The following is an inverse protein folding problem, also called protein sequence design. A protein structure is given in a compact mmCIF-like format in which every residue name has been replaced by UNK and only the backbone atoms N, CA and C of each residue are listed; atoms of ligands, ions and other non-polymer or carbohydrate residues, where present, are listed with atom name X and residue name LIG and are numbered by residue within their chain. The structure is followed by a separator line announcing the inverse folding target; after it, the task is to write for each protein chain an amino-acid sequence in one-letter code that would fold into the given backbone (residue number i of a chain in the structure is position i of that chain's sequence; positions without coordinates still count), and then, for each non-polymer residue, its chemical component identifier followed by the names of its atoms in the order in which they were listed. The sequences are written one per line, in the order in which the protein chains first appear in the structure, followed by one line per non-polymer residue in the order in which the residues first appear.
data_IF_229525407125
#
_entry.id   IF_229525407125
#
_cell.length_a   1.000
_cell.length_b   1.000
_cell.length_c   1.000
_cell.angle_alpha   90.00
_cell.angle_beta   90.00
_cell.angle_gamma   90.00
#
_symmetry.space_group_name_H-M   'P 1'
#
loop_
_entity.id
_entity.type
_entity.pdbx_description
1 polymer ?
#
# COMPACT_ATOMS: atom_id res chain seq x y z
N UNK A 1 -22.34 -14.39 -1.75
CA UNK A 1 -21.49 -13.11 -1.36
C UNK A 1 -20.84 -12.72 -0.51
N UNK A 2 -20.20 -12.42 0.30
CA UNK A 2 -19.76 -11.60 1.25
C UNK A 2 -19.37 -10.56 0.89
N UNK A 3 -20.30 -9.41 1.23
CA UNK A 3 -20.07 -7.95 0.81
C UNK A 3 -19.04 -7.54 0.69
N UNK A 4 -18.04 -6.51 0.43
CA UNK A 4 -16.81 -5.98 0.42
C UNK A 4 -17.56 -4.49 0.26
N UNK A 5 -16.92 -3.78 0.76
CA UNK A 5 -16.36 -2.45 0.60
C UNK A 5 -15.33 -1.96 0.03
N UNK A 6 -15.82 -1.50 -1.24
CA UNK A 6 -14.66 -1.18 -2.16
C UNK A 6 -13.98 0.24 -1.23
N UNK A 7 -12.56 -0.19 -0.78
CA UNK A 7 -11.54 1.15 -0.63
C UNK A 7 -10.41 1.52 -1.00
N UNK A 8 -10.96 3.40 -1.32
CA UNK A 8 -10.42 3.92 -2.68
C UNK A 8 -9.41 4.50 -2.09
N UNK A 9 -8.58 5.81 -3.10
CA UNK A 9 -7.37 6.51 -2.48
C UNK A 9 -7.94 7.44 -1.83
N UNK A 10 -9.70 7.82 -2.06
CA UNK A 10 -10.11 9.25 -1.44
C UNK A 10 -9.93 8.81 0.40
N UNK A 11 -10.30 7.49 0.41
CA UNK A 11 -10.79 7.12 1.55
C UNK A 11 -9.85 6.78 2.19
N UNK A 12 -8.75 6.05 1.85
CA UNK A 12 -7.13 6.22 2.04
C UNK A 12 -6.66 7.39 2.92
N UNK A 13 -6.85 8.76 2.07
CA UNK A 13 -6.57 9.19 2.66
C UNK A 13 -6.71 10.08 4.01
N UNK A 14 -8.17 9.93 4.40
CA UNK A 14 -8.27 10.48 6.04
C UNK A 14 -7.54 9.54 6.96
N UNK A 15 -7.05 8.24 6.37
CA UNK A 15 -6.12 7.90 7.39
C UNK A 15 -4.66 7.67 7.44
N UNK A 16 -4.30 8.66 6.32
CA UNK A 16 -3.00 8.88 6.08
C UNK A 16 -2.78 10.68 7.14
N UNK A 17 -1.72 10.84 8.10
CA UNK A 17 -1.86 12.44 8.73
C UNK A 17 -0.91 12.98 8.28
N UNK A 18 -1.13 14.36 7.80
CA UNK A 18 0.58 15.01 7.30
C UNK A 18 0.79 15.69 8.71
N UNK A 19 2.24 15.81 9.37
CA UNK A 19 2.63 16.58 10.31
C UNK A 19 2.11 18.07 10.28
N UNK A 20 1.86 18.70 11.60
CA UNK A 20 1.30 19.88 12.29
C UNK A 20 2.34 20.65 12.54
N UNK A 21 2.26 21.76 12.89
CA UNK A 21 3.23 22.51 14.01
C UNK A 21 3.77 22.13 14.92
N UNK A 22 2.63 21.62 15.38
CA UNK A 22 2.47 21.30 16.83
C UNK A 22 3.23 19.40 17.23
N UNK A 23 3.53 18.91 16.00
CA UNK A 23 4.16 17.49 16.17
C UNK A 23 5.64 17.10 16.75
N UNK A 24 5.27 16.18 17.69
CA UNK A 24 6.27 15.37 18.11
C UNK A 24 6.90 14.40 17.90
N UNK A 25 8.38 13.81 17.81
CA UNK A 25 8.03 12.27 17.64
C UNK A 25 7.16 11.00 18.06
N UNK A 26 7.04 11.53 19.23
CA UNK A 26 5.83 10.39 19.89
C UNK A 26 4.35 10.78 19.14
N UNK A 27 3.94 12.18 19.01
CA UNK A 27 2.71 12.10 18.53
C UNK A 27 2.69 11.71 17.09
N UNK A 28 3.36 11.96 15.89
CA UNK A 28 3.75 10.96 14.98
C UNK A 28 4.15 9.43 15.08
N UNK A 29 3.84 9.11 16.15
CA UNK A 29 4.29 7.51 16.51
C UNK A 29 5.80 7.37 16.44
N UNK A 30 6.05 6.22 17.51
CA UNK A 30 6.94 5.72 17.37
C UNK A 30 7.23 3.96 16.84
N UNK A 31 7.71 3.50 15.78
CA UNK A 31 7.55 2.25 15.54
C UNK A 31 8.34 0.96 15.37
N UNK A 32 8.21 0.25 16.56
CA UNK A 32 9.33 -1.07 16.89
C UNK A 32 9.35 -1.97 15.51
N UNK A 33 10.31 -2.15 15.35
CA UNK A 33 10.65 -3.40 14.44
C UNK A 33 11.57 -4.33 14.69
N UNK A 34 10.67 -5.15 14.51
CA UNK A 34 12.05 -6.84 15.04
C UNK A 34 11.55 -7.80 13.33
N UNK A 35 12.18 -7.54 12.29
CA UNK A 35 12.28 -7.95 11.04
C UNK A 35 13.61 -8.41 10.78
N UNK A 36 13.76 -8.83 9.68
CA UNK A 36 15.31 -9.83 8.95
C UNK A 36 15.65 -10.70 9.90
N UNK A 37 16.55 -10.96 9.48
CA UNK A 37 17.59 -11.98 9.77
C UNK A 37 19.14 -11.99 9.25
N UNK A 38 20.33 -12.63 9.90
CA UNK A 38 21.15 -12.62 9.37
C UNK A 38 21.12 -13.37 7.87
N UNK A 39 20.28 -14.37 7.59
CA UNK A 39 20.20 -14.81 6.06
C UNK A 39 19.42 -13.46 5.28
N UNK A 40 18.60 -12.66 5.65
CA UNK A 40 17.55 -12.30 5.04
C UNK A 40 17.68 -11.09 5.80
N UNK A 41 18.77 -9.86 5.51
CA UNK A 41 18.97 -8.75 5.97
C UNK A 41 18.00 -7.93 5.42
N UNK A 42 17.87 -7.67 4.05
CA UNK A 42 17.07 -7.14 3.35
C UNK A 42 15.54 -6.96 3.14
N UNK A 43 14.67 -7.75 4.44
CA UNK A 43 13.23 -7.71 4.55
C UNK A 43 13.84 -6.53 5.86
N UNK A 44 14.44 -6.28 6.62
CA UNK A 44 14.92 -5.38 7.56
C UNK A 44 15.12 -3.74 7.20
N UNK A 45 15.77 -3.62 6.02
CA UNK A 45 15.89 -2.72 5.39
C UNK A 45 14.84 -2.09 4.65
N UNK A 46 13.78 -2.93 3.79
CA UNK A 46 13.15 -2.76 3.10
C UNK A 46 12.01 -2.22 4.05
N UNK A 47 11.73 -2.59 5.00
CA UNK A 47 10.41 -2.26 6.35
C UNK A 47 10.84 -1.31 6.98
N UNK A 48 11.91 -1.09 7.02
CA UNK A 48 12.68 0.23 7.68
C UNK A 48 12.47 1.61 6.79
N UNK A 49 12.82 1.25 5.79
CA UNK A 49 12.67 2.39 4.50
C UNK A 49 11.73 2.90 3.80
N UNK A 50 10.76 1.53 3.77
CA UNK A 50 9.39 1.96 3.94
C UNK A 50 8.83 2.71 4.97
N UNK A 51 8.85 2.76 6.07
CA UNK A 51 8.13 3.14 7.08
C UNK A 51 8.70 4.45 7.62
N UNK A 52 10.00 4.78 7.50
CA UNK A 52 10.52 6.28 7.76
C UNK A 52 10.33 7.45 6.15
N UNK A 53 10.01 6.54 5.16
CA UNK A 53 8.95 7.68 3.89
C UNK A 53 7.58 7.49 4.22
N UNK A 54 6.47 7.43 5.45
CA UNK A 54 5.54 7.56 5.49
C UNK A 54 5.53 8.57 6.57
N UNK A 55 6.78 9.15 6.96
CA UNK A 55 7.03 10.52 7.89
C UNK A 55 6.20 9.76 8.97
N UNK A 56 7.15 8.56 9.59
CA UNK A 56 6.99 8.05 11.03
C UNK A 56 6.95 8.52 11.88
N UNK A 57 7.09 9.39 13.86
CA UNK A 57 8.32 10.05 13.99
C UNK A 57 9.48 9.47 14.19
N UNK A 58 9.39 8.14 14.98
CA UNK A 58 10.75 7.60 15.16
C UNK A 58 10.60 6.40 14.49
N UNK A 59 12.11 5.28 14.37
CA UNK A 59 11.70 3.80 13.98
C UNK A 59 12.91 3.12 15.31
N UNK A 60 12.02 2.68 16.32
CA UNK A 60 13.25 0.97 16.79
C UNK A 60 13.82 0.40 16.13
N UNK A 61 14.54 -0.19 15.44
CA UNK A 61 14.96 -1.51 15.36
C UNK A 61 15.69 -2.49 16.27
N UNK A 62 14.70 -3.65 16.09
CA UNK A 62 15.74 -4.80 16.77
C UNK A 62 16.08 -6.07 16.34
N UNK A 63 17.37 -6.22 16.34
CA UNK A 63 17.59 -7.17 15.32
C UNK A 63 19.14 -7.57 15.25
N UNK A 64 19.45 -8.53 14.52
CA UNK A 64 20.88 -9.24 14.75
C UNK A 64 21.70 -7.62 13.59
N UNK A 65 22.98 -7.93 14.19
CA UNK A 65 23.95 -6.99 14.33
C UNK A 65 24.37 -6.98 12.52
N UNK A 66 24.10 -7.79 11.43
CA UNK A 66 24.20 -7.49 10.21
C UNK A 66 22.63 -7.00 9.74
N UNK A 67 21.98 -6.91 10.42
CA UNK A 67 20.57 -6.26 9.66
C UNK A 67 20.85 -5.36 10.27
N UNK A 68 20.84 -4.84 11.32
CA UNK A 68 21.23 -3.56 12.32
C UNK A 68 22.26 -2.37 11.61
N UNK A 69 23.39 -3.35 11.08
CA UNK A 69 24.46 -2.48 10.27
C UNK A 69 23.80 -1.85 8.57
N UNK A 70 23.09 -2.61 8.47
CA UNK A 70 22.74 -2.62 7.06
C UNK A 70 21.36 -1.68 7.23
N UNK A 71 20.36 -1.91 8.14
CA UNK A 71 19.55 -0.49 8.34
C UNK A 71 20.00 0.63 8.67
N UNK A 72 21.20 0.66 9.50
CA UNK A 72 21.39 2.08 9.64
C UNK A 72 22.54 2.83 8.57
N UNK A 73 23.17 1.84 7.72
CA UNK A 73 24.10 2.36 6.70
C UNK A 73 22.44 3.35 5.60
N UNK A 74 21.48 2.66 5.78
CA UNK A 74 20.55 2.93 4.55
C UNK A 74 19.72 4.41 5.31
N UNK A 75 19.72 4.25 6.48
CA UNK A 75 18.69 5.05 7.32
C UNK A 75 19.84 5.55 9.05
N UNK A 76 20.44 6.71 8.76
CA UNK A 76 21.10 6.83 10.01
C UNK A 76 19.94 7.63 10.98
N UNK A 77 19.03 7.41 10.88
CA UNK A 77 17.76 8.46 11.56
C UNK A 77 17.10 7.21 12.72
N UNK A 78 17.33 5.82 12.37
CA UNK A 78 17.06 5.00 12.91
C UNK A 78 17.53 4.64 14.32
N UNK A 79 16.73 4.39 15.45
CA UNK A 79 17.23 3.93 16.79
C UNK A 79 17.61 2.79 16.85
N UNK A 80 18.51 2.10 17.15
CA UNK A 80 18.72 0.32 17.66
C UNK A 80 18.26 0.26 18.83
N UNK A 81 17.77 -0.95 18.95
CA UNK A 81 17.20 -1.50 20.36
C UNK A 81 16.19 -1.39 20.87
N UNK A 82 15.39 -1.80 21.93
CA UNK A 82 14.00 -1.90 22.61
C UNK A 82 14.00 -0.57 23.50
N UNK A 83 12.67 0.17 23.58
CA UNK A 83 12.29 1.16 23.85
C UNK A 83 10.73 1.33 23.75
N UNK A 84 10.21 2.84 24.43
CA UNK A 84 8.82 3.12 24.39
C UNK A 84 8.71 2.89 23.10
N UNK A 85 7.43 2.20 21.99
CA UNK A 85 6.89 2.44 20.95
C UNK A 85 5.07 2.48 21.09
N UNK A 86 4.71 2.74 20.10
CA UNK A 86 3.33 2.89 19.67
C UNK A 86 2.73 1.85 18.92
N UNK A 87 3.63 1.08 18.43
CA UNK A 87 3.09 -0.23 17.72
C UNK A 87 4.29 -1.04 17.19
N UNK A 88 3.85 -2.63 16.94
CA UNK A 88 5.32 -3.05 16.61
C UNK A 88 4.91 -3.79 15.15
N UNK A 89 6.24 -3.92 14.22
CA UNK A 89 5.80 -4.59 13.48
C UNK A 89 7.42 -5.88 13.02
N UNK A 90 6.37 -7.14 12.99
CA UNK A 90 7.51 -8.78 13.32
C UNK A 90 7.03 -9.01 12.20
N UNK A 91 8.09 -9.96 11.83
CA UNK A 91 7.84 -11.54 11.73
C UNK A 91 8.75 -11.41 10.03
N UNK A 92 8.71 -10.32 9.05
CA UNK A 92 9.48 -10.57 7.60
C UNK A 92 10.73 -11.26 7.70
N UNK A 93 11.15 -12.30 6.81
CA UNK A 93 12.75 -12.40 7.26
C UNK A 93 13.23 -13.29 8.28
N UNK A 94 12.25 -13.50 8.76
CA UNK A 94 12.11 -14.62 9.65
C UNK A 94 11.63 -16.06 9.81
N UNK A 95 12.47 -17.16 9.95
CA UNK A 95 12.51 -18.39 9.45
C UNK A 95 12.18 -19.06 10.61
N UNK A 96 12.18 -19.17 11.81
CA UNK A 96 11.82 -19.98 13.02
C UNK A 96 10.46 -20.23 13.20
N UNK A 97 10.24 -21.38 13.81
CA UNK A 97 9.49 -21.91 14.55
C UNK A 97 8.78 -22.35 15.46
N UNK A 98 9.68 -21.47 16.00
CA UNK A 98 10.00 -20.66 18.04
C UNK A 98 10.81 -20.00 18.08
N UNK A 99 10.66 -19.35 19.51
CA UNK A 99 10.83 -18.18 19.81
C UNK A 99 12.72 -18.79 20.06
N UNK A 100 12.40 -19.82 21.04
CA UNK A 100 13.58 -20.15 21.43
C UNK A 100 14.61 -20.84 19.79
N UNK A 101 14.34 -20.56 18.79
CA UNK A 101 15.22 -20.44 17.66
C UNK A 101 15.75 -19.65 17.19
N UNK A 102 15.33 -18.43 17.79
CA UNK A 102 15.45 -16.87 17.51
C UNK A 102 17.22 -16.76 17.80
N UNK A 103 17.76 -15.66 17.81
CA UNK A 103 19.04 -15.11 17.98
C UNK A 103 18.14 -13.96 19.61
N UNK A 104 19.11 -14.25 20.54
CA UNK A 104 18.56 -12.74 21.78
C UNK A 104 17.89 -12.02 21.56
N UNK A 105 18.68 -11.07 20.35
CA UNK A 105 17.89 -9.99 20.09
C UNK A 105 16.23 -9.79 19.60
N UNK A 106 16.22 -10.53 18.48
CA UNK A 106 15.29 -10.75 17.61
C UNK A 106 14.20 -11.43 18.91
N UNK A 107 14.36 -12.31 19.74
CA UNK A 107 13.60 -12.73 20.09
C UNK A 107 12.97 -11.86 21.35
N UNK A 108 14.16 -10.86 21.82
CA UNK A 108 13.52 -9.64 23.07
C UNK A 108 12.56 -8.86 21.97
N UNK A 109 12.29 -8.63 20.44
CA UNK A 109 11.55 -7.66 20.08
C UNK A 109 10.53 -8.63 20.08
N UNK A 110 10.28 -9.84 19.79
CA UNK A 110 8.87 -10.57 19.72
C UNK A 110 8.33 -10.53 21.03
N UNK A 111 9.26 -10.71 22.07
CA UNK A 111 8.87 -10.48 23.42
C UNK A 111 8.05 -9.32 23.78
N UNK A 112 9.23 -8.18 23.31
CA UNK A 112 7.94 -6.22 23.53
C UNK A 112 7.19 -6.55 23.03
N UNK A 113 6.53 -6.64 21.81
CA UNK A 113 5.70 -7.33 20.65
C UNK A 113 4.48 -7.71 21.57
N UNK A 114 4.49 -8.67 22.24
CA UNK A 114 3.88 -8.98 22.90
C UNK A 114 3.06 -8.66 24.05
N UNK A 115 4.24 -7.95 25.15
CA UNK A 115 4.21 -7.17 26.14
C UNK A 115 3.63 -6.24 26.58
N UNK A 116 4.07 -5.25 25.49
CA UNK A 116 4.13 -3.92 25.42
C UNK A 116 2.87 -2.95 25.37
N UNK A 117 1.58 -4.51 25.24
CA UNK A 117 0.37 -3.81 25.29
C UNK A 117 -0.45 -2.69 24.17
N UNK A 118 0.45 -2.72 22.87
CA UNK A 118 0.61 -1.40 21.89
C UNK A 118 0.01 -2.76 20.82
N UNK A 119 -0.84 -1.91 19.66
CA UNK A 119 -0.64 -2.70 18.42
C UNK A 119 0.31 -3.42 17.74
N UNK A 120 -0.25 -4.43 17.13
CA UNK A 120 0.73 -5.56 16.40
C UNK A 120 0.71 -5.72 14.71
N UNK A 121 1.78 -5.33 14.40
CA UNK A 121 1.84 -5.68 12.77
C UNK A 121 2.50 -7.08 12.74
N UNK A 122 1.89 -8.09 12.33
CA UNK A 122 2.63 -9.32 11.84
C UNK A 122 2.38 -9.94 10.17
N UNK A 123 3.49 -10.51 10.11
CA UNK A 123 3.95 -10.88 8.76
C UNK A 123 3.48 -12.98 9.27
N UNK A 124 2.43 -13.39 8.33
CA UNK A 124 1.73 -13.94 9.11
C UNK A 124 2.71 -15.66 8.87
N UNK A 125 3.82 -15.94 8.91
CA UNK A 125 5.51 -16.52 9.42
C UNK A 125 5.79 -16.34 10.51
N UNK A 126 4.93 -15.36 11.38
CA UNK A 126 6.07 -15.19 12.52
C UNK A 126 4.30 -15.38 13.61
N UNK A 127 2.92 -15.67 12.89
CA UNK A 127 2.17 -15.90 14.47
C UNK A 127 2.29 -16.86 15.51
N UNK A 128 3.23 -18.27 14.71
CA UNK A 128 3.80 -18.81 15.83
C UNK A 128 4.62 -18.13 17.34
N UNK A 129 5.07 -17.26 17.08
CA UNK A 129 6.31 -16.92 17.62
C UNK A 129 5.90 -15.44 18.62
N UNK A 130 4.27 -14.62 18.43
CA UNK A 130 3.58 -13.94 19.08
C UNK A 130 2.70 -14.13 19.82
N UNK A 131 1.92 -13.75 20.57
CA UNK A 131 0.90 -13.14 21.50
C UNK A 131 0.19 -12.56 20.29
N UNK A 132 -0.77 -11.94 19.77
CA UNK A 132 -1.46 -11.51 19.06
C UNK A 132 -1.71 -10.14 19.65
N UNK A 133 -2.70 -10.88 20.90
CA UNK A 133 -3.52 -9.76 21.46
C UNK A 133 -4.89 -9.41 21.21
N UNK A 134 -5.75 -8.35 21.39
CA UNK A 134 -6.96 -7.81 20.65
C UNK A 134 -6.62 -7.03 19.68
N UNK A 135 -5.25 -6.06 19.64
CA UNK A 135 -5.00 -5.10 18.91
C UNK A 135 -3.88 -5.82 17.45
N UNK A 136 -3.94 -6.95 16.84
CA UNK A 136 -3.64 -7.46 16.02
C UNK A 136 -3.72 -7.38 14.46
N UNK A 137 -2.59 -6.65 13.47
CA UNK A 137 -3.42 -6.76 11.91
C UNK A 137 -2.55 -7.87 11.70
N UNK A 138 -2.77 -9.32 11.09
CA UNK A 138 -2.13 -10.14 9.97
C UNK A 138 -1.90 -10.01 8.86
N UNK A 139 -0.98 -9.78 8.34
CA UNK A 139 -0.46 -9.59 6.09
C UNK A 139 -0.33 -10.81 5.83
N UNK A 140 -0.85 -12.01 5.90
CA UNK A 140 -0.65 -13.42 4.69
C UNK A 140 -0.79 -13.29 3.75
N UNK A 141 0.22 -14.12 2.83
CA UNK A 141 -0.63 -14.02 1.38
C UNK A 141 -1.23 -15.78 1.74
N UNK A 142 -1.77 -15.67 -0.25
CA UNK A 142 -2.85 -16.88 -0.12
C UNK A 142 -2.02 -18.22 0.33
N UNK A 143 -0.52 -18.43 0.12
CA UNK A 143 -0.01 -19.64 0.56
C UNK A 143 0.35 -19.31 2.52
N UNK A 144 0.42 -18.56 3.06
CA UNK A 144 0.77 -18.17 4.51
C UNK A 144 -0.71 -18.69 5.17
N UNK A 145 -1.73 -18.52 4.16
CA UNK A 145 -3.34 -18.14 4.70
C UNK A 145 -3.77 -20.02 5.00
N UNK A 146 -3.48 -20.22 4.01
CA UNK A 146 -3.61 -21.95 3.26
C UNK A 146 -3.03 -22.39 4.87
N UNK A 147 -2.02 -22.08 5.28
CA UNK A 147 -0.96 -22.69 6.57
C UNK A 147 -2.68 -22.34 7.91
N UNK A 148 -2.68 -21.38 8.08
CA UNK A 148 -3.22 -20.70 9.34
C UNK A 148 -4.67 -21.44 9.20
N UNK A 149 -5.64 -21.55 8.24
CA UNK A 149 -6.63 -22.46 7.94
C UNK A 149 -6.95 -23.83 7.77
N UNK A 150 -5.24 -23.95 7.76
CA UNK A 150 -5.56 -25.74 7.35
C UNK A 150 -6.25 -25.69 5.74
N UNK A 151 -6.37 -24.98 4.70
CA UNK A 151 -6.80 -24.90 3.39
C UNK A 151 -5.58 -25.37 2.65
N UNK A 152 -6.47 -25.42 0.99
CA UNK A 152 -5.49 -25.77 -0.02
C UNK A 152 -5.36 -23.84 0.09
N UNK A 153 -4.03 -23.81 -1.04
CA UNK A 153 -3.54 -22.23 -1.62
C UNK A 153 -5.25 -22.30 -2.43
N UNK A 154 -5.11 -22.80 -3.23
CA UNK A 154 -6.17 -23.05 -4.16
C UNK A 154 -7.67 -22.43 -3.99
N UNK A 155 -8.08 -23.08 -2.84
CA UNK A 155 -9.05 -22.87 -1.53
C UNK A 155 -9.04 -21.19 -1.25
N UNK A 156 -7.96 -20.98 -0.94
CA UNK A 156 -8.14 -19.45 -0.75
C UNK A 156 -8.03 -18.37 -1.54
N UNK A 157 -7.28 -18.71 -2.88
CA UNK A 157 -7.64 -18.09 -4.09
C UNK A 157 -9.00 -18.13 -5.08
N UNK A 158 -9.52 -18.86 -4.47
CA UNK A 158 -11.18 -18.99 -5.26
C UNK A 158 -11.87 -18.49 -4.60
N UNK A 159 -12.01 -18.03 -3.10
CA UNK A 159 -12.49 -16.96 -2.69
C UNK A 159 -12.12 -16.14 -1.35
N UNK A 160 -10.76 -15.17 -2.41
CA UNK A 160 -9.89 -14.64 -0.88
C UNK A 160 -10.78 -13.75 0.23
N UNK A 161 -12.14 -13.50 -0.38
CA UNK A 161 -12.75 -12.35 0.65
C UNK A 161 -13.46 -13.47 1.98
N UNK A 162 -14.06 -14.52 1.43
CA UNK A 162 -14.48 -15.51 2.55
C UNK A 162 -13.32 -16.36 3.32
N UNK A 163 -12.05 -16.38 2.63
CA UNK A 163 -10.95 -17.21 3.57
C UNK A 163 -10.69 -15.59 4.10
N UNK A 164 -10.12 -14.49 3.95
CA UNK A 164 -10.08 -13.33 4.86
C UNK A 164 -11.01 -13.42 6.39
N UNK A 165 -12.34 -13.27 6.43
CA UNK A 165 -12.97 -13.56 7.29
C UNK A 165 -12.78 -14.91 8.07
N UNK A 166 -12.89 -15.76 7.14
CA UNK A 166 -12.74 -17.03 8.26
C UNK A 166 -11.38 -17.05 9.17
N UNK A 167 -10.17 -16.76 8.14
CA UNK A 167 -8.77 -16.11 9.48
C UNK A 167 -9.18 -14.74 10.24
N UNK A 168 -9.56 -14.02 10.04
CA UNK A 168 -10.15 -13.09 11.06
C UNK A 168 -10.62 -13.61 12.18
N UNK A 169 -11.43 -14.49 11.93
CA UNK A 169 -12.52 -15.17 12.84
C UNK A 169 -11.48 -16.28 13.75
N UNK A 170 -11.05 -16.88 13.09
CA UNK A 170 -10.07 -18.03 13.23
C UNK A 170 -9.34 -17.12 14.81
N UNK A 171 -8.50 -16.39 14.21
CA UNK A 171 -7.43 -15.28 14.89
C UNK A 171 -7.53 -14.69 15.94
N UNK A 172 -8.66 -14.33 16.26
CA UNK A 172 -9.02 -13.04 17.00
C UNK A 172 -8.34 -11.53 16.09
N UNK A 173 -7.61 -11.41 15.22
CA UNK A 173 -7.24 -10.34 14.40
C UNK A 173 -7.68 -9.49 13.38
N UNK A 174 -7.24 -8.54 12.94
CA UNK A 174 -7.36 -8.07 11.77
C UNK A 174 -6.69 -8.59 10.71
N UNK A 175 -7.29 -9.12 9.70
CA UNK A 175 -6.48 -10.28 8.30
C UNK A 175 -6.08 -8.88 7.11
N UNK A 176 -5.53 -8.61 6.79
CA UNK A 176 -5.22 -8.04 5.18
C UNK A 176 -4.30 -9.17 4.21
N UNK A 177 -5.32 -10.00 3.29
CA UNK A 177 -5.24 -10.52 3.07
C UNK A 177 -4.30 -10.12 1.41
N UNK A 178 -3.27 -10.45 1.31
CA UNK A 178 -2.21 -9.78 0.09
C UNK A 178 -3.02 -10.99 -0.97
N UNK A 179 -3.15 -9.59 -2.18
CA UNK A 179 -3.76 -10.62 -3.49
C UNK A 179 -3.72 -9.61 -4.40
N UNK A 180 -4.36 -9.99 -5.86
CA UNK A 180 -4.37 -8.65 -6.53
C UNK A 180 -5.55 -7.48 -6.33
N UNK A 181 -6.63 -7.87 -5.54
CA UNK A 181 -7.05 -7.32 -4.97
C UNK A 181 -6.75 -7.55 -3.44
N UNK A 182 -6.77 -6.63 -2.30
CA UNK A 182 -6.19 -6.93 -0.77
C UNK A 182 -7.49 -6.61 -0.22
N UNK A 183 -7.76 -7.98 0.35
CA UNK A 183 -9.22 -7.60 1.42
C UNK A 183 -9.05 -7.89 2.98
N UNK A 184 -9.31 -7.16 3.18
CA UNK A 184 -9.67 -6.44 5.01
C UNK A 184 -10.25 -7.01 5.36
N UNK A 185 -10.45 -7.86 6.62
CA UNK A 185 -11.75 -8.04 7.31
C UNK A 185 -11.30 -7.74 8.88
N UNK A 186 -12.50 -7.72 9.58
CA UNK A 186 -12.54 -7.93 11.26
C UNK A 186 -12.33 -8.86 11.80
N UNK A 187 -12.40 -9.95 13.10
CA UNK A 187 -12.72 -10.47 13.81
C UNK A 187 -14.12 -10.65 14.06
N UNK A 188 -14.85 -10.05 14.17
CA UNK A 188 -16.42 -10.11 14.22
C UNK A 188 -17.23 -9.95 12.93
N UNK A 189 -16.32 -9.47 11.88
CA UNK A 189 -16.98 -9.19 10.97
C UNK A 189 -17.59 -7.95 9.88
N UNK A 190 -17.54 -7.60 10.96
CA UNK A 190 -18.01 -5.89 11.07
C UNK A 190 -17.67 -5.03 9.86
N UNK A 191 -16.33 -5.55 9.87
CA UNK A 191 -15.84 -4.47 8.95
C UNK A 191 -15.17 -5.26 7.81
N UNK A 192 -15.20 -5.18 6.65
CA UNK A 192 -14.94 -5.75 5.25
C UNK A 192 -14.49 -4.99 4.44
N UNK A 193 -13.55 -4.75 3.83
CA UNK A 193 -12.41 -3.82 2.71
C UNK A 193 -12.57 -4.21 2.28
N UNK A 194 -11.47 -3.92 0.53
CA UNK A 194 -11.31 -4.24 -0.53
C UNK A 194 -10.58 -3.36 -1.04
N UNK A 195 -9.23 -3.39 -1.13
CA UNK A 195 -8.25 -2.52 -1.77
C UNK A 195 -7.61 -2.79 -3.22
N UNK A 196 -8.42 -2.12 -4.20
CA UNK A 196 -7.85 -2.83 -6.02
C UNK A 196 -6.96 -1.90 -6.24
N UNK A 197 -5.79 -1.40 -5.32
CA UNK A 197 -4.62 -0.18 -5.85
C UNK A 197 -3.82 -1.41 -5.92
N UNK A 198 -3.56 -2.72 -5.67
CA UNK A 198 -2.35 -3.64 -6.11
C UNK A 198 -2.08 -3.43 -7.65
N UNK A 199 -0.94 -3.01 -7.59
CA UNK A 199 -0.36 -3.53 -9.51
C UNK A 199 0.66 -5.20 -9.85
N UNK A 200 0.30 -5.65 -10.88
CA UNK A 200 1.38 -6.58 -11.21
C UNK A 200 2.83 -6.44 -10.94
N UNK A 201 2.98 -4.84 -10.58
CA UNK A 201 4.44 -4.23 -10.34
C UNK A 201 4.83 -4.91 -9.00
N UNK A 202 3.76 -4.94 -8.14
CA UNK A 202 3.99 -5.73 -7.18
C UNK A 202 4.46 -7.00 -6.61
N UNK A 203 3.87 -7.99 -7.55
CA UNK A 203 5.00 -8.86 -7.84
C UNK A 203 6.83 -9.44 -7.79
N UNK A 204 6.93 -8.79 -6.85
CA UNK A 204 8.49 -8.45 -6.90
C UNK A 204 8.62 -8.92 -5.33
N UNK A 205 10.08 -9.36 -5.30
CA UNK A 205 10.26 -10.00 -3.85
C UNK A 205 10.92 -8.47 -3.22
N UNK A 206 10.20 -8.49 -1.58
CA UNK A 206 10.11 -7.36 -0.99
C UNK A 206 9.12 -6.72 -1.20
N UNK A 207 8.30 -6.53 -1.37
CA UNK A 207 7.04 -5.78 -1.85
C UNK A 207 6.18 -6.05 -0.45
N UNK A 208 5.97 -7.30 0.29
CA UNK A 208 5.83 -7.32 1.61
C UNK A 208 6.28 -6.81 2.58
N UNK A 209 7.30 -6.69 2.75
CA UNK A 209 8.84 -6.30 3.93
C UNK A 209 7.69 -4.51 3.09
N UNK A 210 8.11 -3.50 2.59
CA UNK A 210 7.52 -2.61 2.23
C UNK A 210 6.37 -2.42 2.79
N UNK A 211 5.02 -3.22 2.26
CA UNK A 211 3.84 -2.85 2.83
C UNK A 211 3.57 -3.09 4.23
N UNK A 212 4.41 -4.00 4.95
CA UNK A 212 4.75 -4.06 6.59
C UNK A 212 5.13 -3.08 7.06
N UNK A 213 5.62 -2.18 6.48
CA UNK A 213 6.60 -0.66 7.07
C UNK A 213 5.48 0.31 7.13
N UNK A 214 5.18 0.19 5.51
CA UNK A 214 3.84 1.49 5.54
C UNK A 214 2.81 1.39 6.86
N UNK A 215 2.10 -0.48 6.59
CA UNK A 215 1.36 -0.63 7.70
C UNK A 215 1.68 -0.55 9.14
N UNK A 216 2.85 -0.78 9.46
CA UNK A 216 3.18 -0.40 10.68
C UNK A 216 3.90 0.71 11.27
N UNK A 217 3.73 1.89 10.15
CA UNK A 217 4.39 2.98 10.24
C UNK A 217 2.78 3.64 10.73
N UNK A 218 1.66 3.80 9.66
CA UNK A 218 0.59 4.49 9.48
C UNK A 218 0.05 4.14 11.24
N UNK A 219 -0.19 2.63 11.51
CA UNK A 219 -0.63 1.87 12.54
C UNK A 219 -0.01 2.44 14.10
N UNK A 220 1.10 3.08 14.29
CA UNK A 220 1.97 3.73 15.02
C UNK A 220 1.75 5.03 15.33
N UNK A 221 1.52 5.71 13.82
CA UNK A 221 1.45 7.05 14.09
C UNK A 221 0.05 7.58 14.42
N UNK A 222 -0.92 6.63 14.38
CA UNK A 222 -2.18 6.57 14.52
C UNK A 222 -2.39 6.46 15.88
N UNK A 223 -1.75 5.17 16.57
CA UNK A 223 -2.09 5.07 18.01
C UNK A 223 -1.22 6.46 18.84
N UNK A 224 -0.18 6.73 18.56
CA UNK A 224 0.37 8.02 19.13
C UNK A 224 -0.49 9.08 19.16
N UNK A 225 -1.56 9.20 17.82
CA UNK A 225 -2.27 10.44 18.07
C UNK A 225 -3.17 10.17 19.31
N UNK A 226 -3.86 8.42 19.06
CA UNK A 226 -5.15 8.43 19.70
C UNK A 226 -4.59 8.21 21.39
N UNK A 227 -3.50 8.30 21.35
CA UNK A 227 -2.86 7.98 23.27
C UNK A 227 -2.87 9.62 23.50
N UNK A 228 -2.00 10.68 22.45
CA UNK A 228 -2.09 11.94 22.72
C UNK A 228 -3.64 12.57 23.06
N UNK A 229 -4.74 12.30 22.92
CA UNK A 229 -6.29 12.47 22.79
C UNK A 229 -6.69 11.74 24.19
N UNK A 230 -6.03 10.85 24.95
CA UNK A 230 -6.56 9.85 25.86
C UNK A 230 -7.09 8.48 25.41
N UNK A 231 -7.35 8.54 24.23
CA UNK A 231 -8.15 7.08 23.29
C UNK A 231 -7.27 5.87 22.94
N UNK A 232 -7.04 4.88 22.39
CA UNK A 232 -6.43 3.74 21.92
C UNK A 232 -7.44 3.82 20.62
N UNK A 233 -6.66 2.65 19.62
CA UNK A 233 -7.15 2.35 18.22
C UNK A 233 -7.83 1.05 19.02
N UNK A 234 -8.81 0.73 17.73
CA UNK A 234 -10.07 -0.22 17.89
C UNK A 234 -9.37 -1.11 16.68
N UNK A 235 -9.97 -2.89 16.66
CA UNK A 235 -9.78 -3.25 15.31
C UNK A 235 -10.25 -2.47 14.09
N UNK A 236 -11.68 -1.91 14.02
CA UNK A 236 -12.02 -0.79 13.17
C UNK A 236 -10.81 -0.42 12.31
N UNK A 237 -10.25 0.20 13.33
CA UNK A 237 -9.14 1.38 13.10
C UNK A 237 -8.08 0.51 12.21
N UNK A 238 -8.21 -0.65 13.19
CA UNK A 238 -6.48 -1.22 12.30
C UNK A 238 -6.84 -1.57 11.09
N UNK A 239 -8.56 -2.22 10.69
CA UNK A 239 -8.70 -2.60 9.45
C UNK A 239 -8.78 -1.40 8.50
N UNK A 240 -9.18 0.06 8.86
CA UNK A 240 -8.92 1.10 8.02
C UNK A 240 -7.44 1.10 7.44
N UNK A 241 -6.77 1.00 8.35
CA UNK A 241 -5.09 1.44 8.20
C UNK A 241 -4.35 0.50 7.58
N UNK A 242 -4.97 -1.06 7.55
CA UNK A 242 -4.48 -1.94 6.82
C UNK A 242 -4.50 -1.86 5.38
N UNK A 243 -5.83 -1.19 4.85
CA UNK A 243 -6.71 -1.24 3.65
C UNK A 243 -5.88 0.16 3.57
N UNK A 244 -5.82 1.12 4.15
CA UNK A 244 -5.41 2.42 3.27
C UNK A 244 -3.76 2.37 2.94
N UNK A 245 -2.94 1.64 3.98
CA UNK A 245 -1.25 0.93 3.84
C UNK A 245 -1.49 0.19 2.12
N UNK A 246 -2.73 -0.82 2.25
CA UNK A 246 -2.52 -1.41 0.53
C UNK A 246 -3.12 -0.58 -0.13
N UNK A 247 -3.52 0.24 -0.38
CA UNK A 247 -3.93 1.23 -1.33
C UNK A 247 -2.22 2.42 -1.22
N UNK A 248 -1.83 2.84 0.21
CA UNK A 248 -0.36 3.46 -0.49
C UNK A 248 0.61 3.29 -1.16
N UNK A 249 0.50 1.63 -0.74
CA UNK A 249 1.96 0.80 -0.91
C UNK A 249 1.34 0.65 -2.46
N UNK A 250 -0.04 0.46 -3.43
CA UNK A 250 -0.10 -0.09 -4.63
C UNK A 250 -0.10 1.32 -5.50
N UNK A 251 -0.24 2.34 -5.07
CA UNK A 251 -0.50 3.58 -5.32
C UNK A 251 1.34 3.96 -5.73
N UNK A 252 2.37 4.00 -4.35
CA UNK A 252 3.56 4.09 -4.48
C UNK A 252 4.05 2.91 -5.89
N UNK A 253 3.66 1.33 -5.75
CA UNK A 253 4.42 1.07 -6.89
C UNK A 253 3.95 1.68 -8.50
N UNK A 254 2.62 2.53 -8.49
CA UNK A 254 2.49 2.70 -10.04
C UNK A 254 3.10 3.95 -10.40
N UNK A 255 3.84 5.16 -8.94
CA UNK A 255 4.57 6.27 -9.48
C UNK A 255 6.31 5.45 -9.57
N UNK A 256 6.83 4.92 -8.92
CA UNK A 256 7.88 4.35 -8.83
C UNK A 256 7.79 4.14 -10.44
N UNK A 257 7.27 3.07 -10.77
CA UNK A 257 7.74 2.63 -12.51
C UNK A 257 6.84 3.24 -13.52
N UNK A 258 5.78 3.77 -13.51
CA UNK A 258 5.34 4.99 -14.22
C UNK A 258 5.39 5.63 -14.67
N UNK A 259 6.72 6.59 -13.91
CA UNK A 259 7.76 7.31 -14.51
C UNK A 259 8.45 6.72 -15.52
N UNK A 260 8.99 5.31 -15.79
CA UNK A 260 9.86 5.12 -16.71
C UNK A 260 9.12 4.59 -18.22
N UNK A 261 7.63 4.37 -18.41
CA UNK A 261 7.25 4.38 -19.13
C UNK A 261 6.75 5.77 -20.32
N UNK A 262 6.09 6.58 -19.73
CA UNK A 262 6.18 8.12 -20.08
C UNK A 262 7.48 8.63 -20.84
N UNK A 263 8.63 8.66 -20.34
CA UNK A 263 10.13 8.98 -20.29
C UNK A 263 10.51 8.65 -21.75
N UNK A 264 10.17 7.16 -21.45
CA UNK A 264 10.71 6.14 -23.28
C UNK A 264 9.96 6.50 -24.32
N UNK A 265 8.95 6.66 -24.11
CA UNK A 265 7.88 7.31 -25.42
C UNK A 265 8.17 8.12 -26.26
N UNK A 266 8.26 9.43 -24.93
CA UNK A 266 8.55 10.30 -25.29
C UNK A 266 9.89 10.83 -26.22
N UNK A 267 11.21 9.96 -25.78
CA UNK A 267 12.42 10.18 -26.05
C UNK A 267 12.24 9.40 -27.43
N UNK A 268 11.77 8.49 -27.63
CA UNK A 268 11.87 7.75 -28.96
C UNK A 268 10.94 8.26 -30.17
N UNK A 269 10.06 9.43 -29.81
CA UNK A 269 9.58 9.92 -31.18
C UNK A 269 9.93 11.37 -31.56
N UNK A 270 10.94 11.78 -30.92
CA UNK A 270 11.75 12.84 -31.25
C UNK A 270 12.98 13.01 -32.05
N UNK A 271 13.42 11.67 -32.97
CA UNK A 271 14.51 11.80 -33.63
C UNK A 271 14.19 11.14 -35.11
N UNK A 272 13.27 11.86 -35.82
CA UNK A 272 13.07 11.23 -37.02
C UNK A 272 12.38 12.64 -37.97
N UNK A 273 12.59 13.78 -37.60
CA UNK A 273 12.27 15.26 -37.97
C UNK A 273 13.39 16.12 -37.89
N UNK A 274 14.26 15.62 -38.02
CA UNK A 274 15.10 16.92 -38.71
C UNK A 274 16.69 16.51 -39.86
N UNK A 275 16.58 16.55 -40.55
CA UNK A 275 17.33 16.93 -41.70
C UNK A 275 16.55 16.40 -43.22
N UNK A 276 16.35 18.32 -43.86
CA UNK A 276 16.96 17.99 -45.39
C UNK A 276 15.72 19.62 -45.76
N UNK A 277 16.42 20.69 -45.36
CA UNK A 277 15.72 21.90 -45.59
C UNK A 277 15.06 21.55 -47.06
N UNK A 278 14.52 22.14 -47.43
CA UNK A 278 13.89 22.57 -49.03
C UNK A 278 12.84 23.11 -49.34
N UNK A 279 13.30 25.00 -49.15
CA UNK A 279 12.39 26.08 -49.49
C UNK A 279 11.74 25.85 -50.45
N UNK A 280 9.87 25.95 -50.20
CA UNK A 280 8.83 26.07 -51.27
C UNK A 280 8.36 27.17 -50.76
N UNK A 281 8.90 28.27 -51.38
CA UNK A 281 7.90 29.84 -51.80
C UNK A 281 6.79 29.36 -52.32
N UNK A 282 5.59 29.99 -51.45
CA UNK A 282 4.03 30.44 -51.86
C UNK A 282 3.78 31.44 -51.81
N UNK A 283 3.50 32.07 -53.01
CA UNK A 283 3.25 33.43 -52.92
C UNK A 283 1.72 33.58 -52.68
N UNK A 284 1.38 34.50 -51.72
CA UNK A 284 0.04 35.18 -51.42
C UNK A 284 0.03 35.43 -50.04
N UNK A 285 -0.81 36.55 -49.25
CA UNK A 285 -1.61 36.73 -48.19
C UNK A 285 -1.11 36.49 -46.60
N UNK A 286 -0.28 37.66 -46.35
CA UNK A 286 -0.31 37.66 -44.87
C UNK A 286 -1.16 37.92 -44.28
N UNK A 287 -1.41 36.85 -43.00
CA UNK A 287 -1.75 36.85 -41.80
C UNK A 287 -1.26 36.25 -40.76
N UNK A 288 -0.79 37.64 -39.50
CA UNK A 288 -0.33 36.93 -38.54
C UNK A 288 -1.23 36.13 -37.57
N UNK A 289 -1.33 35.22 -36.81
CA UNK A 289 -1.49 35.13 -35.72
C UNK A 289 -0.71 34.33 -34.63
N UNK A 290 -0.39 34.98 -33.69
CA UNK A 290 0.69 34.72 -32.40
C UNK A 290 0.15 33.16 -32.04
N UNK A 291 1.35 32.07 -31.39
CA UNK A 291 1.57 30.99 -30.49
C UNK A 291 0.97 31.52 -28.86
N UNK A 292 -0.78 31.47 -28.67
CA UNK A 292 -0.70 30.74 -27.52
C UNK A 292 -1.72 29.75 -27.22
N UNK A 293 -1.96 28.69 -26.51
CA UNK A 293 -2.79 27.54 -26.09
C UNK A 293 -2.31 26.17 -27.02
N UNK A 294 -1.92 25.76 -26.40
CA UNK A 294 -1.63 24.03 -26.56
C UNK A 294 -2.73 23.78 -25.38
N UNK A 295 -3.78 23.63 -25.49
CA UNK A 295 -4.68 23.00 -24.87
C UNK A 295 -4.42 21.05 -24.93
N UNK A 296 -3.92 20.08 -23.98
CA UNK A 296 -3.74 18.68 -23.78
C UNK A 296 -5.18 18.57 -24.06
N UNK A 297 -5.69 17.92 -25.11
CA UNK A 297 -6.84 17.01 -24.99
C UNK A 297 -6.16 15.39 -25.22
N UNK A 298 -7.25 14.65 -23.95
CA UNK A 298 -6.63 13.33 -24.02
C UNK A 298 -7.53 12.26 -25.03
N UNK A 299 -6.68 11.54 -25.90
CA UNK A 299 -7.22 10.62 -26.46
C UNK A 299 -7.70 9.33 -25.65
N UNK A 300 -8.97 9.19 -25.93
CA UNK A 300 -9.44 7.77 -25.52
C UNK A 300 -9.71 6.65 -26.82
N UNK A 301 -9.45 6.04 -26.61
CA UNK A 301 -9.71 4.89 -27.34
C UNK A 301 -11.10 4.88 -27.87
N UNK A 302 -11.62 5.26 -29.30
CA UNK A 302 -12.76 5.43 -29.94
C UNK A 302 -12.74 6.28 -30.88
N UNK A 303 -12.47 5.90 -32.80
CA UNK A 303 -12.58 6.57 -33.48
C UNK A 303 -13.03 7.91 -33.49
N UNK A 304 -11.72 8.87 -34.07
CA UNK A 304 -12.09 10.21 -34.59
C UNK A 304 -13.50 10.34 -35.29
N UNK A 305 -14.46 11.28 -35.16
CA UNK A 305 -15.22 11.59 -36.50
C UNK A 305 -14.97 13.28 -36.34
N UNK A 306 -14.34 13.27 -37.69
CA UNK A 306 -14.62 14.58 -37.90
C UNK A 306 -16.17 15.21 -38.44
N UNK A 307 -16.38 16.08 -37.48
CA UNK A 307 -17.90 16.82 -37.70
C UNK A 307 -17.56 18.05 -38.34
N UNK A 308 -17.68 18.35 -39.47
CA UNK A 308 -17.42 19.90 -40.04
C UNK A 308 -18.89 20.68 -39.84
N UNK A 309 -19.47 21.85 -39.00
CA UNK A 309 -20.25 22.20 -38.76
C UNK A 309 -20.58 23.23 -39.94
N UNK A 310 -20.82 23.04 -41.08
CA UNK A 310 -21.78 24.12 -41.53
C UNK A 310 -23.09 23.80 -42.67
N UNK A 311 -24.47 23.43 -42.42
CA UNK A 311 -25.61 23.96 -43.48
C UNK A 311 -26.91 23.53 -42.65
N UNK A 312 -27.39 24.24 -41.79
CA UNK A 312 -28.72 24.57 -42.58
C UNK A 312 -30.02 23.37 -42.68
N UNK A 313 -30.79 23.47 -42.07
CA UNK A 313 -32.54 23.66 -42.51
C UNK A 313 -33.00 22.12 -42.09
N UNK A 314 -34.44 23.18 -41.48
CA UNK A 314 -35.92 22.15 -41.30
C UNK A 314 -35.89 21.24 -40.58
N UNK A 315 -37.10 21.25 -39.77
CA UNK A 315 -38.44 20.23 -39.54
C UNK A 315 -38.39 19.34 -38.38
N UNK A 316 -38.92 19.45 -37.35
CA UNK A 316 -40.02 18.82 -36.48
C UNK A 316 -40.81 18.35 -37.03
N UNK A 317 -41.04 17.14 -37.16
CA UNK A 317 -42.66 16.86 -36.48
C UNK A 317 -42.48 15.58 -35.81
N UNK A 318 -42.90 15.40 -35.22
CA UNK A 318 -43.46 14.18 -34.35
C UNK A 318 -44.52 13.04 -34.82
N UNK A 319 -44.31 11.80 -34.87
CA UNK A 319 -45.30 10.43 -34.65
C UNK A 319 -44.82 9.55 -33.96
N UNK A 320 -45.73 9.18 -33.06
CA UNK A 320 -45.53 8.21 -32.12
C UNK A 320 -46.27 6.68 -32.87
N UNK A 321 -45.98 5.69 -31.47
CA UNK A 321 -46.68 4.01 -32.33
C UNK A 321 -45.71 3.58 -32.66
N UNK A 322 -45.30 1.78 -32.62
CA UNK A 322 -45.94 1.80 -30.94
C UNK A 322 -45.53 -0.11 -31.30
N UNK A 323 -45.54 -0.83 -30.47
CA UNK A 323 -45.54 -2.02 -29.94
C UNK A 323 -44.76 -3.12 -30.63
N UNK A 324 -44.11 -4.53 -30.19
CA UNK A 324 -43.85 -5.97 -29.73
C UNK A 324 -43.78 -6.53 -31.41
N UNK A 325 -43.71 -7.42 -31.84
CA UNK A 325 -42.90 -8.14 -31.78
C UNK A 325 -41.74 -8.80 -31.67
#
# INVERSE_FOLDING_TARGET
MTDFVPFSPTDAAAWTTAPHGDSTKYRRGVLGVATGSDQYPGAAVMGVDAAVHTGVGMVRYVGPSRATDHVLTRRPEVVSGVGRVQAWLVGSGISAGSLAALDDVTAEGFRHASDDGVPVVVDAGAIPLVDLGPLAVLTPHAGELAGVLSESRESIEQDPGAAAVRAASQTGSVVLLKGSATHVATPDGAVRLVASSATPWLAAAGAGDVLGGVLGALVAARQGAAEASGSSLTPSDLAHLAAAAAVVHGVAARRGRGARRADVVRQGRCRSLQTRGRKVRVHGATSHRSIDECFVETCTRSGCACMDRHRTSRSTSAVSQGARA
#
